data_IF_485134531238
#
_entry.id   IF_485134531238
#
_cell.length_a   1.000
_cell.length_b   1.000
_cell.length_c   1.000
_cell.angle_alpha   90.00
_cell.angle_beta   90.00
_cell.angle_gamma   90.00
#
_symmetry.space_group_name_H-M   'P 1'
#
loop_
_entity.id
_entity.type
_entity.pdbx_description
1 polymer ?
#
# COMPACT_ATOMS: atom_id res chain seq x y z
N UNK A 1 -0.22 1.96 23.65
CA UNK A 1 0.94 3.11 23.48
C UNK A 1 0.43 4.21 24.43
N UNK A 2 1.36 4.73 25.27
CA UNK A 2 1.30 5.87 26.36
C UNK A 2 1.96 7.28 25.26
N UNK A 3 1.44 8.57 26.27
CA UNK A 3 1.94 9.48 25.31
C UNK A 3 3.29 9.54 24.42
N UNK A 4 4.24 9.62 25.50
CA UNK A 4 5.46 9.39 25.37
C UNK A 4 5.90 8.26 24.18
N UNK A 5 5.72 6.96 24.30
CA UNK A 5 5.55 5.84 23.10
C UNK A 5 5.74 6.32 21.72
N UNK A 6 3.86 7.33 21.69
CA UNK A 6 3.26 7.99 20.64
C UNK A 6 4.55 8.91 20.01
N UNK A 7 5.09 9.54 20.74
CA UNK A 7 5.86 10.96 20.43
C UNK A 7 7.17 10.09 20.22
N UNK A 8 7.68 9.24 20.56
CA UNK A 8 8.88 8.70 20.53
C UNK A 8 9.09 7.86 19.01
N UNK A 9 7.87 7.00 18.66
CA UNK A 9 7.72 6.37 17.48
C UNK A 9 7.35 7.52 16.30
N UNK A 10 6.84 8.84 16.44
CA UNK A 10 6.80 9.68 15.51
C UNK A 10 8.07 10.20 15.09
N UNK A 11 9.02 10.21 16.14
CA UNK A 11 10.14 11.00 16.02
C UNK A 11 10.86 10.32 15.00
N UNK A 12 11.05 8.79 15.42
CA UNK A 12 12.15 7.58 14.80
C UNK A 12 11.42 7.59 13.59
N UNK A 13 10.02 7.49 12.84
CA UNK A 13 9.86 7.79 12.00
C UNK A 13 10.21 8.73 11.06
N UNK A 14 10.17 9.80 11.34
CA UNK A 14 10.57 10.87 10.97
C UNK A 14 12.62 10.93 10.31
N UNK A 15 12.81 11.01 11.51
CA UNK A 15 14.57 10.20 11.47
C UNK A 15 14.64 9.28 10.30
N UNK A 16 13.86 8.53 10.34
CA UNK A 16 14.45 7.08 9.30
C UNK A 16 13.78 7.58 7.44
N UNK A 17 12.83 8.54 7.68
CA UNK A 17 12.40 9.09 6.37
C UNK A 17 13.22 9.92 5.76
N UNK A 18 14.24 10.78 6.79
CA UNK A 18 15.19 11.97 6.47
C UNK A 18 16.06 10.65 6.03
N UNK A 19 16.64 9.73 6.83
CA UNK A 19 18.06 8.97 6.63
C UNK A 19 17.87 8.34 5.41
N UNK A 20 16.69 8.18 4.96
CA UNK A 20 16.89 7.74 3.37
C UNK A 20 16.62 8.81 2.18
N UNK A 21 16.11 10.28 2.54
CA UNK A 21 17.09 11.07 1.41
C UNK A 21 18.69 11.24 0.79
N UNK A 22 17.95 10.18 -0.49
CA UNK A 22 19.56 10.68 -1.51
C UNK A 22 20.05 11.57 -1.58
N UNK A 23 18.81 12.43 -2.63
CA UNK A 23 19.43 13.60 -3.02
C UNK A 23 19.06 14.70 -2.36
N UNK A 24 19.37 15.59 -2.03
CA UNK A 24 19.21 16.88 -1.50
C UNK A 24 18.72 18.19 -1.93
N UNK A 25 17.65 18.85 -1.80
CA UNK A 25 17.23 19.97 -2.61
C UNK A 25 17.72 21.39 -1.84
N UNK A 26 18.27 21.95 -3.43
CA UNK A 26 18.83 22.87 -3.06
C UNK A 26 18.11 24.27 -1.77
N UNK A 27 18.94 24.71 -1.39
CA UNK A 27 18.36 25.66 -0.04
C UNK A 27 17.78 24.79 1.30
N UNK A 28 17.74 24.07 1.34
CA UNK A 28 16.99 22.92 2.39
C UNK A 28 18.06 23.44 3.84
N UNK A 29 19.13 22.81 4.02
CA UNK A 29 20.14 23.58 5.05
C UNK A 29 21.32 23.98 4.61
N UNK A 30 21.61 24.61 5.89
CA UNK A 30 21.33 24.83 6.85
C UNK A 30 19.37 25.55 7.52
N UNK A 31 19.37 24.39 8.33
CA UNK A 31 17.74 24.84 8.88
C UNK A 31 17.69 25.55 10.70
N UNK A 32 17.19 25.87 11.39
CA UNK A 32 17.21 26.05 12.62
C UNK A 32 15.90 24.73 12.92
N UNK A 33 16.61 24.35 14.18
CA UNK A 33 16.28 23.11 15.20
C UNK A 33 16.39 23.80 16.53
N UNK A 34 15.58 22.84 17.47
CA UNK A 34 15.66 22.70 18.73
C UNK A 34 15.69 21.48 19.26
N UNK A 35 17.24 21.45 20.16
CA UNK A 35 17.56 20.38 20.95
C UNK A 35 17.07 20.57 22.72
N UNK A 36 16.41 19.62 23.19
CA UNK A 36 16.29 19.48 24.95
C UNK A 36 17.43 19.33 25.15
N UNK A 37 18.14 20.00 26.22
CA UNK A 37 19.26 20.01 26.98
C UNK A 37 19.04 20.17 28.29
N UNK A 38 19.67 19.53 29.55
CA UNK A 38 19.88 20.33 30.62
C UNK A 38 20.72 21.65 30.60
N UNK A 39 20.02 22.19 31.77
CA UNK A 39 20.64 23.48 32.16
C UNK A 39 21.78 23.63 33.13
N UNK A 40 22.75 24.79 32.95
CA UNK A 40 23.39 24.53 34.33
C UNK A 40 22.80 24.58 36.02
N UNK A 41 21.21 24.78 35.90
CA UNK A 41 20.37 24.82 37.28
C UNK A 41 20.06 23.54 36.93
N UNK A 42 20.25 22.41 36.30
CA UNK A 42 19.66 21.13 36.17
C UNK A 42 18.09 20.95 35.66
N UNK A 43 17.57 22.36 35.06
CA UNK A 43 16.41 22.12 34.30
C UNK A 43 16.46 21.92 33.01
N UNK A 44 15.57 20.98 32.11
CA UNK A 44 15.53 21.19 31.01
C UNK A 44 15.39 22.58 30.19
N UNK A 45 15.98 22.91 28.88
CA UNK A 45 15.92 24.19 28.40
C UNK A 45 15.98 23.52 27.20
N UNK A 46 15.19 24.44 26.10
CA UNK A 46 15.54 24.35 24.38
C UNK A 46 16.38 25.33 24.33
N UNK A 47 17.41 24.52 23.44
CA UNK A 47 18.99 25.36 22.76
C UNK A 47 18.50 25.03 21.37
N UNK A 48 18.86 26.58 21.23
CA UNK A 48 18.49 26.57 19.35
C UNK A 48 19.86 26.37 18.71
N UNK A 49 20.03 25.60 17.67
CA UNK A 49 20.76 24.95 16.69
C UNK A 49 20.25 25.91 15.50
N UNK A 50 21.54 25.59 14.45
CA UNK A 50 21.05 25.75 13.15
C UNK A 50 21.63 23.80 12.78
N UNK A 51 20.70 23.43 12.31
CA UNK A 51 21.26 21.83 11.38
C UNK A 51 22.03 21.88 9.85
N UNK A 52 23.39 21.77 10.10
CA UNK A 52 24.02 21.88 8.58
C UNK A 52 23.66 20.99 8.50
N UNK A 53 24.15 19.32 8.38
CA UNK A 53 24.58 18.20 7.65
C UNK A 53 23.59 17.25 8.43
N UNK A 54 23.56 15.96 8.03
CA UNK A 54 23.40 14.74 8.61
C UNK A 54 23.37 13.67 7.96
N UNK A 55 23.82 12.03 8.64
CA UNK A 55 23.80 10.98 7.87
C UNK A 55 23.04 10.36 8.14
N UNK A 56 23.00 8.99 7.00
CA UNK A 56 21.73 8.05 6.76
C UNK A 56 21.69 6.83 8.00
N UNK A 57 22.98 7.73 8.65
CA UNK A 57 22.77 6.62 9.89
C UNK A 57 21.94 7.62 11.18
N UNK A 58 21.65 8.20 10.47
CA UNK A 58 21.20 9.13 11.94
C UNK A 58 22.22 10.57 12.61
N UNK A 59 23.36 10.39 12.40
CA UNK A 59 24.16 11.48 13.20
C UNK A 59 24.01 12.49 12.01
N UNK A 60 24.14 13.54 12.98
CA UNK A 60 24.16 14.85 12.43
C UNK A 60 25.51 16.56 13.45
N UNK A 61 25.43 17.03 11.83
CA UNK A 61 25.95 18.50 12.38
C UNK A 61 25.49 19.74 13.33
N UNK A 62 25.10 19.80 14.09
CA UNK A 62 24.61 21.24 14.75
C UNK A 62 25.38 22.42 15.07
N UNK A 63 24.86 23.53 14.66
CA UNK A 63 25.87 24.89 14.61
C UNK A 63 25.06 25.82 15.70
N UNK A 64 25.79 26.07 16.69
CA UNK A 64 25.11 27.27 17.86
C UNK A 64 25.03 28.52 17.20
N UNK A 65 24.23 29.29 17.30
CA UNK A 65 23.57 30.48 16.35
C UNK A 65 25.07 31.55 16.98
N UNK A 66 25.55 31.98 15.75
CA UNK A 66 26.60 33.29 16.02
C UNK A 66 28.07 32.21 16.69
N UNK A 67 28.31 31.09 16.43
CA UNK A 67 29.48 30.46 16.97
C UNK A 67 29.90 29.71 15.69
N UNK A 68 31.23 29.68 15.41
CA UNK A 68 31.91 28.98 14.23
C UNK A 68 31.74 27.06 14.71
N UNK A 69 31.38 26.95 16.27
CA UNK A 69 31.85 25.63 16.42
C UNK A 69 30.35 24.57 15.83
N UNK A 70 31.35 23.77 14.96
CA UNK A 70 30.42 22.36 14.98
C UNK A 70 30.49 21.25 15.50
N UNK A 71 29.29 21.48 15.98
CA UNK A 71 29.17 19.55 17.21
C UNK A 71 29.00 18.16 15.94
N UNK A 72 29.31 17.82 15.54
CA UNK A 72 29.57 16.69 14.43
C UNK A 72 28.81 15.34 15.37
N UNK A 73 28.93 14.88 16.05
CA UNK A 73 28.97 13.93 17.31
C UNK A 73 27.24 13.91 17.90
N UNK A 74 26.13 15.05 16.99
CA UNK A 74 25.15 14.88 17.61
C UNK A 74 24.02 13.76 16.93
N UNK A 75 23.30 13.30 17.24
CA UNK A 75 22.10 12.54 16.81
C UNK A 75 21.17 13.47 16.25
N UNK A 76 20.29 13.11 15.35
CA UNK A 76 18.82 13.47 15.12
C UNK A 76 17.70 13.34 15.62
N UNK A 77 17.53 12.25 16.56
CA UNK A 77 16.95 11.90 17.53
C UNK A 77 16.91 12.59 18.82
N UNK A 78 17.84 13.71 18.73
CA UNK A 78 17.64 14.73 20.32
C UNK A 78 17.20 15.87 19.71
N UNK A 79 17.12 16.37 18.59
CA UNK A 79 16.16 17.32 17.89
C UNK A 79 14.45 17.36 18.15
N UNK A 80 14.26 17.74 18.32
CA UNK A 80 12.77 17.89 19.78
C UNK A 80 11.68 17.74 17.99
N UNK A 81 10.38 16.74 18.41
CA UNK A 81 9.94 15.89 17.19
C UNK A 81 8.84 17.44 16.36
N UNK A 82 8.63 18.59 17.11
CA UNK A 82 8.26 19.46 16.14
C UNK A 82 8.95 20.25 14.96
N UNK A 83 10.57 20.20 15.46
CA UNK A 83 11.25 20.81 14.25
C UNK A 83 11.80 19.72 13.48
N UNK A 84 11.74 18.07 13.93
CA UNK A 84 12.29 17.31 12.79
C UNK A 84 10.78 17.30 12.09
N UNK A 85 9.36 17.38 12.46
CA UNK A 85 8.43 18.05 11.26
C UNK A 85 8.39 18.70 10.41
N UNK A 86 9.10 20.36 11.02
CA UNK A 86 9.51 21.21 10.45
C UNK A 86 10.31 21.16 9.36
N UNK A 87 11.49 20.29 9.80
CA UNK A 87 12.41 19.96 8.86
C UNK A 87 12.24 18.78 7.14
N UNK A 88 11.60 18.03 7.75
CA UNK A 88 10.57 17.37 7.08
C UNK A 88 9.82 17.92 6.21
N UNK A 89 8.81 18.48 6.39
CA UNK A 89 8.14 19.85 5.80
C UNK A 89 8.44 20.54 4.76
N UNK A 90 9.63 21.32 5.23
CA UNK A 90 10.69 21.96 4.31
C UNK A 90 11.60 21.54 3.11
N UNK A 91 11.67 19.95 3.55
CA UNK A 91 12.28 18.85 2.98
C UNK A 91 11.07 18.69 1.42
N UNK A 92 9.94 18.32 1.74
CA UNK A 92 8.81 18.21 0.87
C UNK A 92 8.32 19.19 -0.25
N UNK A 93 8.71 20.87 0.62
CA UNK A 93 8.38 21.65 0.02
C UNK A 93 9.06 21.76 -1.08
N UNK A 94 10.62 22.07 -0.78
CA UNK A 94 11.78 22.13 -1.97
C UNK A 94 11.25 21.01 -2.95
N UNK A 95 11.58 19.81 -2.46
CA UNK A 95 11.41 18.34 -3.58
C UNK A 95 10.29 18.69 -4.77
N UNK A 96 9.32 18.80 -3.93
CA UNK A 96 8.04 19.01 -5.27
C UNK A 96 8.46 20.60 -5.80
N UNK A 97 9.18 21.58 -5.54
CA UNK A 97 9.12 22.77 -6.29
C UNK A 97 10.33 22.25 -7.29
N UNK A 98 11.59 21.65 -7.16
CA UNK A 98 12.44 21.04 -7.66
C UNK A 98 12.15 19.66 -8.48
N UNK A 99 10.87 19.27 -8.74
CA UNK A 99 10.74 18.00 -9.12
C UNK A 99 10.97 16.38 -8.84
N UNK A 100 12.20 16.78 -7.42
CA UNK A 100 13.08 15.25 -6.93
C UNK A 100 12.00 14.60 -6.34
N UNK A 101 10.83 15.07 -6.37
CA UNK A 101 10.39 13.76 -5.14
C UNK A 101 9.58 12.78 -5.57
N UNK A 102 9.44 12.26 -6.60
CA UNK A 102 9.39 11.23 -7.61
C UNK A 102 10.54 9.70 -7.84
N UNK A 103 11.41 10.99 -7.40
CA UNK A 103 12.50 10.06 -7.82
C UNK A 103 12.78 9.29 -5.92
N UNK A 104 13.07 10.39 -5.03
CA UNK A 104 12.76 9.65 -3.71
C UNK A 104 11.93 8.74 -3.38
N UNK A 105 10.65 8.96 -4.09
CA UNK A 105 9.53 8.04 -3.64
C UNK A 105 9.88 6.55 -4.32
N UNK A 106 9.99 6.50 -5.68
CA UNK A 106 11.09 5.26 -6.33
C UNK A 106 11.86 4.77 -5.47
N UNK A 107 12.69 4.97 -5.20
CA UNK A 107 13.97 5.04 -4.47
C UNK A 107 13.46 4.37 -3.13
N UNK A 108 12.57 5.54 -2.14
CA UNK A 108 12.08 4.35 -0.82
C UNK A 108 11.31 3.02 -1.29
N UNK A 109 10.34 2.58 -2.62
CA UNK A 109 9.75 1.80 -2.55
C UNK A 109 10.56 0.64 -3.16
N UNK A 110 11.91 1.04 -3.69
CA UNK A 110 12.41 -0.06 -4.39
C UNK A 110 13.43 -0.48 -3.07
N UNK A 111 13.76 -0.04 -2.15
CA UNK A 111 14.88 -0.20 -0.86
C UNK A 111 13.35 -1.05 -0.07
N UNK A 112 12.19 -0.76 -0.20
CA UNK A 112 11.47 -1.58 0.44
C UNK A 112 10.58 -3.28 0.07
N UNK A 113 10.67 -2.80 -1.29
CA UNK A 113 9.70 -4.03 -1.86
C UNK A 113 10.27 -4.79 -3.15
N UNK A 114 10.01 -5.86 -3.47
CA UNK A 114 10.59 -6.49 -5.05
C UNK A 114 9.67 -6.40 -6.26
N UNK A 115 8.91 -5.59 -6.15
CA UNK A 115 7.81 -5.36 -7.42
C UNK A 115 8.97 -4.70 -8.42
N UNK A 116 8.02 -5.07 -9.09
CA UNK A 116 8.53 -4.00 -10.79
C UNK A 116 8.29 -2.67 -10.75
N UNK A 117 9.65 -2.29 -11.68
CA UNK A 117 10.01 -0.80 -11.22
C UNK A 117 8.78 0.32 -11.86
N UNK A 118 8.30 -1.04 -13.18
CA UNK A 118 6.61 -0.08 -13.73
C UNK A 118 5.82 -0.07 -12.96
N UNK A 119 5.44 -0.98 -11.76
CA UNK A 119 4.17 -1.07 -10.88
C UNK A 119 4.41 0.10 -10.05
N UNK A 120 5.78 -0.04 -9.12
CA UNK A 120 6.25 1.23 -8.34
C UNK A 120 6.00 2.46 -9.22
N UNK A 121 6.40 2.71 -10.73
CA UNK A 121 6.22 3.83 -10.75
C UNK A 121 4.88 4.70 -11.10
N UNK A 122 4.45 3.86 -11.43
CA UNK A 122 2.66 3.75 -11.74
C UNK A 122 1.86 4.09 -10.43
N UNK A 123 1.91 3.05 -9.27
CA UNK A 123 1.88 4.06 -7.97
C UNK A 123 2.01 5.54 -7.63
N UNK A 124 3.56 5.95 -7.60
CA UNK A 124 4.12 7.02 -7.01
C UNK A 124 3.01 8.23 -8.10
N UNK A 125 3.17 7.77 -9.44
CA UNK A 125 2.14 9.03 -9.98
C UNK A 125 0.56 9.33 -9.47
N UNK A 126 -0.18 8.15 -9.01
CA UNK A 126 -1.13 7.91 -8.89
C UNK A 126 -1.82 8.11 -7.22
N UNK A 127 -1.05 7.43 -6.60
CA UNK A 127 -1.09 7.55 -5.41
C UNK A 127 -0.59 8.04 -4.06
N UNK A 128 0.73 8.19 -4.24
CA UNK A 128 1.71 8.44 -3.69
C UNK A 128 1.23 9.94 -3.04
N UNK A 129 1.34 10.43 -1.80
CA UNK A 129 1.16 11.41 -0.88
C UNK A 129 2.52 12.03 0.09
N UNK A 130 2.59 13.12 -0.79
CA UNK A 130 4.32 13.91 -0.70
C UNK A 130 3.91 14.26 1.14
N UNK A 131 2.75 14.26 1.69
CA UNK A 131 2.66 15.10 3.16
C UNK A 131 2.58 13.81 3.66
N UNK A 132 2.58 12.70 3.45
CA UNK A 132 2.90 11.14 4.29
C UNK A 132 3.95 10.99 4.52
N UNK A 133 4.60 9.86 5.87
CA UNK A 133 5.84 9.39 5.87
C UNK A 133 6.21 8.86 4.74
N UNK A 134 7.41 8.23 4.68
CA UNK A 134 7.63 7.08 3.55
C UNK A 134 7.40 5.80 3.89
N UNK A 135 7.19 5.39 5.85
CA UNK A 135 6.55 4.19 5.93
C UNK A 135 5.21 3.89 6.01
N UNK A 136 4.21 5.43 5.93
CA UNK A 136 2.86 5.29 5.74
C UNK A 136 2.47 5.12 3.95
N UNK A 137 3.34 5.75 2.72
CA UNK A 137 3.38 5.42 1.76
C UNK A 137 3.77 4.29 1.27
N UNK A 138 4.93 3.33 1.89
CA UNK A 138 4.84 1.98 1.72
C UNK A 138 3.93 0.73 2.34
N UNK A 139 3.44 1.48 3.15
CA UNK A 139 2.26 0.33 3.75
C UNK A 139 1.17 0.84 2.64
N UNK A 140 0.50 2.19 1.93
CA UNK A 140 0.04 2.18 0.98
C UNK A 140 0.08 1.62 -0.40
N UNK A 141 1.31 1.49 -0.69
CA UNK A 141 1.81 0.41 -2.00
C UNK A 141 1.59 -0.46 -1.65
N UNK A 142 1.64 -1.45 -0.70
CA UNK A 142 1.60 -2.84 0.10
C UNK A 142 0.30 -3.31 -0.04
N UNK A 143 -0.99 -2.50 0.43
CA UNK A 143 -2.19 -2.21 0.48
C UNK A 143 -2.53 -2.55 -0.95
N UNK A 144 -1.94 -1.43 -2.02
CA UNK A 144 -2.30 -1.18 -3.54
C UNK A 144 -1.67 -2.39 -4.56
N UNK A 145 -0.89 -2.98 -3.82
CA UNK A 145 -0.16 -4.62 -4.28
C UNK A 145 -1.22 -5.34 -4.37
N UNK A 146 -1.66 -5.41 -2.77
CA UNK A 146 -3.09 -6.83 -2.81
C UNK A 146 -4.17 -6.56 -3.16
N UNK A 147 -4.24 -4.50 -3.80
CA UNK A 147 -5.84 -4.69 -4.11
C UNK A 147 -6.33 -6.06 -4.89
N UNK A 148 -5.38 -6.45 -6.09
CA UNK A 148 -6.26 -7.45 -6.56
C UNK A 148 -6.40 -9.06 -5.96
N UNK A 149 -5.83 -8.84 -4.92
CA UNK A 149 -5.55 -10.14 -4.06
C UNK A 149 -6.88 -10.25 -3.01
N UNK A 150 -7.61 -8.56 -2.62
CA UNK A 150 -8.24 -8.31 -2.08
C UNK A 150 -9.80 -8.84 -2.19
N UNK A 151 -10.23 -9.08 -3.68
CA UNK A 151 -10.95 -9.92 -3.97
C UNK A 151 -11.64 -11.22 -3.19
N UNK A 152 -12.07 -11.00 -2.07
CA UNK A 152 -12.54 -12.22 -1.33
C UNK A 152 -13.04 -13.13 -1.98
N UNK A 153 -12.42 -14.71 -2.06
CA UNK A 153 -12.78 -15.46 -2.90
C UNK A 153 -14.41 -15.34 -2.77
N UNK A 154 -15.15 -15.27 -3.55
CA UNK A 154 -16.55 -15.50 -4.15
C UNK A 154 -16.79 -16.96 -4.56
N UNK A 155 -17.93 -17.67 -4.05
CA UNK A 155 -18.68 -18.83 -4.15
C UNK A 155 -19.78 -18.21 -5.19
N UNK A 156 -19.48 -18.85 -6.35
CA UNK A 156 -20.84 -18.79 -7.05
C UNK A 156 -20.99 -19.78 -7.35
N UNK A 157 -22.36 -20.13 -7.51
CA UNK A 157 -23.41 -21.18 -8.58
C UNK A 157 -23.60 -21.60 -9.27
N UNK A 158 -22.77 -22.47 -10.19
CA UNK A 158 -22.88 -22.96 -11.54
C UNK A 158 -23.80 -24.10 -11.67
N UNK A 159 -25.24 -23.48 -12.62
CA UNK A 159 -26.03 -24.37 -13.11
C UNK A 159 -26.33 -24.69 -14.51
N UNK A 160 -26.08 -25.87 -14.35
CA UNK A 160 -26.08 -26.67 -15.85
C UNK A 160 -27.05 -27.94 -15.78
N UNK A 161 -28.37 -28.29 -16.86
CA UNK A 161 -28.76 -29.14 -17.34
C UNK A 161 -27.94 -30.25 -17.61
N UNK A 162 -28.84 -31.26 -17.20
CA UNK A 162 -28.63 -33.02 -16.88
C UNK A 162 -28.55 -33.21 -18.63
N UNK A 163 -28.83 -32.86 -19.18
CA UNK A 163 -28.89 -33.30 -20.53
C UNK A 163 -27.59 -32.74 -21.20
N UNK A 164 -26.95 -31.28 -21.12
CA UNK A 164 -25.91 -30.71 -21.59
C UNK A 164 -24.31 -31.29 -21.67
N UNK A 165 -24.12 -31.44 -19.91
CA UNK A 165 -23.15 -32.05 -19.41
C UNK A 165 -22.76 -33.35 -18.55
N UNK A 166 -22.05 -33.98 -18.42
CA UNK A 166 -22.25 -34.81 -17.07
C UNK A 166 -22.00 -34.54 -15.91
N UNK A 167 -22.89 -35.14 -14.38
CA UNK A 167 -23.06 -34.55 -13.14
C UNK A 167 -21.22 -33.97 -12.71
N UNK A 168 -20.57 -35.07 -13.73
CA UNK A 168 -18.64 -35.34 -12.93
C UNK A 168 -18.25 -34.71 -13.45
N UNK A 169 -18.63 -33.63 -14.43
CA UNK A 169 -17.42 -32.96 -15.23
C UNK A 169 -16.52 -31.95 -14.15
N UNK A 170 -15.39 -31.88 -14.76
CA UNK A 170 -14.23 -31.46 -13.83
C UNK A 170 -14.59 -29.97 -14.12
N UNK A 171 -13.92 -29.12 -12.77
CA UNK A 171 -14.33 -27.56 -13.01
C UNK A 171 -13.81 -26.56 -14.08
N UNK A 172 -13.11 -27.21 -14.47
CA UNK A 172 -11.88 -26.46 -15.54
C UNK A 172 -12.80 -26.56 -16.62
N UNK A 173 -13.50 -27.95 -17.47
CA UNK A 173 -14.42 -27.93 -18.29
C UNK A 173 -15.91 -27.43 -18.31
N UNK A 174 -16.47 -27.06 -16.95
CA UNK A 174 -17.30 -26.69 -16.73
C UNK A 174 -17.17 -24.83 -16.88
N UNK A 175 -16.08 -24.23 -16.53
CA UNK A 175 -16.10 -23.28 -16.28
C UNK A 175 -15.74 -22.77 -18.22
N UNK A 176 -14.67 -23.37 -18.99
CA UNK A 176 -14.85 -23.46 -20.47
C UNK A 176 -16.13 -23.40 -20.90
N UNK A 177 -17.11 -24.39 -20.64
CA UNK A 177 -18.55 -24.42 -20.94
C UNK A 177 -19.14 -23.36 -20.60
N UNK A 178 -19.20 -22.57 -19.51
CA UNK A 178 -19.60 -21.25 -19.27
C UNK A 178 -19.07 -20.06 -20.01
N UNK A 179 -17.68 -19.98 -20.20
CA UNK A 179 -17.48 -18.81 -20.83
C UNK A 179 -17.55 -18.95 -22.68
N UNK A 180 -17.55 -20.34 -22.93
CA UNK A 180 -17.56 -20.19 -24.64
C UNK A 180 -19.03 -20.23 -24.48
N UNK A 181 -20.24 -19.92 -23.49
CA UNK A 181 -21.52 -19.64 -24.13
C UNK A 181 -22.46 -21.16 -24.61
N UNK A 182 -24.04 -20.60 -25.16
CA UNK A 182 -24.67 -21.85 -25.24
C UNK A 182 -23.90 -22.86 -26.02
N UNK A 183 -24.23 -24.45 -26.15
CA UNK A 183 -23.31 -25.45 -26.35
C UNK A 183 -24.43 -26.54 -26.44
N UNK A 184 -23.74 -27.25 -27.59
CA UNK A 184 -24.71 -28.82 -27.65
C UNK A 184 -24.63 -29.69 -26.57
N UNK A 185 -25.17 -31.09 -26.54
CA UNK A 185 -25.31 -31.83 -25.67
C UNK A 185 -23.96 -32.61 -25.54
N UNK A 186 -23.19 -32.99 -24.86
CA UNK A 186 -22.17 -33.48 -24.97
C UNK A 186 -22.77 -35.21 -24.58
N UNK A 187 -23.58 -35.26 -23.96
CA UNK A 187 -24.07 -36.61 -23.71
C UNK A 187 -24.90 -37.20 -24.61
N UNK A 188 -25.23 -36.86 -25.55
CA UNK A 188 -26.16 -37.42 -26.56
C UNK A 188 -26.51 -36.55 -28.29
N UNK A 189 -25.45 -36.73 -28.58
CA UNK A 189 -25.20 -36.49 -29.85
C UNK A 189 -26.23 -36.42 -30.98
N UNK A 190 -27.78 -36.66 -30.71
CA UNK A 190 -28.39 -36.40 -31.54
C UNK A 190 -29.37 -35.22 -31.28
N UNK A 191 -29.01 -34.95 -29.80
CA UNK A 191 -30.04 -33.47 -29.19
C UNK A 191 -29.21 -32.04 -29.95
N UNK A 192 -30.09 -31.68 -31.06
CA UNK A 192 -30.12 -30.12 -31.51
C UNK A 192 -30.16 -28.93 -30.32
N UNK A 193 -30.23 -29.29 -29.41
CA UNK A 193 -30.41 -27.92 -28.11
C UNK A 193 -29.36 -27.47 -28.05
N UNK A 194 -29.90 -26.04 -27.66
CA UNK A 194 -28.11 -25.32 -27.21
C UNK A 194 -28.54 -25.42 -25.83
N UNK A 195 -27.33 -25.34 -24.46
CA UNK A 195 -27.75 -25.45 -23.37
C UNK A 195 -26.27 -24.48 -22.98
N UNK A 196 -27.22 -23.65 -21.91
CA UNK A 196 -25.90 -23.23 -21.12
C UNK A 196 -25.73 -23.15 -19.55
N UNK A 197 -24.70 -22.91 -19.28
CA UNK A 197 -24.17 -23.19 -18.09
C UNK A 197 -24.79 -21.71 -17.77
N UNK A 198 -25.29 -21.26 -16.26
CA UNK A 198 -25.22 -20.12 -15.82
C UNK A 198 -24.35 -20.39 -14.25
N UNK A 199 -24.03 -18.32 -14.29
CA UNK A 199 -23.30 -18.75 -13.24
C UNK A 199 -24.09 -17.12 -12.24
N UNK A 200 -24.57 -17.88 -11.31
CA UNK A 200 -25.09 -16.91 -10.14
C UNK A 200 -24.34 -16.97 -8.66
N UNK A 201 -24.40 -15.70 -8.27
CA UNK A 201 -24.70 -15.52 -6.84
C UNK A 201 -25.12 -16.39 -5.82
N UNK A 202 -24.55 -16.33 -4.43
CA UNK A 202 -25.74 -17.26 -3.69
C UNK A 202 -26.55 -17.08 -3.35
N UNK A 203 -26.86 -15.68 -3.06
CA UNK A 203 -27.90 -14.50 -3.09
C UNK A 203 -29.12 -15.02 -4.61
N UNK A 204 -28.28 -14.40 -5.46
CA UNK A 204 -29.48 -14.73 -7.03
C UNK A 204 -29.78 -16.54 -6.96
N UNK A 205 -29.17 -17.44 -6.67
CA UNK A 205 -29.63 -18.77 -6.59
C UNK A 205 -30.10 -18.72 -5.24
N UNK A 206 -30.43 -18.45 -4.14
CA UNK A 206 -31.48 -18.18 -3.25
C UNK A 206 -32.53 -17.91 -3.86
N UNK A 207 -32.58 -16.93 -4.23
CA UNK A 207 -34.25 -16.48 -4.84
C UNK A 207 -34.60 -16.73 -6.27
N UNK A 208 -33.46 -17.60 -6.91
CA UNK A 208 -34.49 -18.81 -7.79
C UNK A 208 -35.01 -19.99 -7.29
N UNK A 209 -34.58 -20.22 -6.02
CA UNK A 209 -34.99 -21.83 -5.70
C UNK A 209 -36.08 -21.30 -5.12
N UNK A 210 -36.28 -20.12 -4.16
CA UNK A 210 -37.72 -19.49 -3.29
C UNK A 210 -38.71 -19.05 -4.18
N UNK A 211 -38.19 -18.39 -5.55
CA UNK A 211 -39.21 -17.39 -5.91
C UNK A 211 -39.49 -17.88 -7.34
N UNK A 212 -38.78 -18.82 -8.15
CA UNK A 212 -39.00 -19.33 -9.27
C UNK A 212 -38.88 -20.51 -9.50
N UNK A 213 -39.14 -21.58 -8.66
CA UNK A 213 -39.14 -23.08 -8.85
C UNK A 213 -38.31 -23.31 -9.18
N UNK A 214 -36.81 -23.58 -9.11
CA UNK A 214 -35.87 -24.04 -9.27
C UNK A 214 -36.14 -25.60 -9.78
N UNK A 215 -35.88 -26.25 -10.93
CA UNK A 215 -36.08 -27.59 -11.79
C UNK A 215 -34.97 -28.66 -10.85
N UNK A 216 -35.06 -28.63 -9.73
CA UNK A 216 -34.31 -29.89 -9.01
C UNK A 216 -33.92 -31.22 -10.07
N UNK A 217 -34.94 -31.26 -11.04
CA UNK A 217 -34.78 -32.68 -11.74
C UNK A 217 -34.28 -32.82 -13.10
N UNK A 218 -34.20 -31.42 -13.44
CA UNK A 218 -33.39 -31.28 -14.31
C UNK A 218 -31.65 -30.96 -14.45
N UNK A 219 -31.80 -29.74 -13.27
CA UNK A 219 -30.52 -29.11 -13.27
C UNK A 219 -29.91 -29.43 -12.10
N UNK A 220 -28.55 -29.52 -12.68
CA UNK A 220 -27.18 -29.87 -11.61
C UNK A 220 -26.91 -28.06 -11.52
N UNK A 221 -25.97 -28.58 -9.91
CA UNK A 221 -25.86 -27.33 -9.52
C UNK A 221 -24.72 -27.59 -8.42
N UNK A 222 -23.32 -26.48 -8.54
CA UNK A 222 -22.10 -26.87 -8.04
C UNK A 222 -21.48 -25.59 -7.62
N UNK A 223 -20.71 -25.26 -6.58
CA UNK A 223 -20.41 -24.39 -6.13
C UNK A 223 -18.89 -24.10 -6.49
N UNK A 224 -18.14 -22.98 -7.25
CA UNK A 224 -16.79 -23.13 -7.47
C UNK A 224 -16.17 -21.75 -6.88
N UNK A 225 -15.75 -21.78 -6.38
CA UNK A 225 -14.48 -20.71 -5.28
C UNK A 225 -13.81 -19.69 -6.68
N UNK A 226 -14.29 -18.45 -6.85
CA UNK A 226 -13.26 -17.94 -7.99
C UNK A 226 -13.07 -16.17 -6.85
N UNK A 227 -11.96 -15.91 -7.67
CA UNK A 227 -11.13 -14.75 -7.66
C UNK A 227 -11.81 -13.79 -9.11
N UNK A 228 -12.73 -13.06 -8.41
CA UNK A 228 -12.87 -11.80 -9.53
C UNK A 228 -11.64 -10.89 -9.53
#
# INVERSE_FOLDING_TARGET
MTPQEQQQKLSQNIVDSLCHISERPDGWLPHIVFVEEEGEDGYPCYVRYNLIDYHADGTCTLQRPNTDVQETDRELCEINVDWLITVWNWYVELSIEQKTWKDHAVEVLLQNCTADEGLIREFVEEHWQNLLLDKDNSKAFENWLHQDESKEPRHYAFIWNCCHLDRNISNEQLLEAWRNGPSRSTTDEEDETEYEVERLTLDELAERINDECFNDTEDYVRFIQMTD
#
